data_IF_700283473487
#
_entry.id   IF_700283473487
#
_cell.length_a   1.000
_cell.length_b   1.000
_cell.length_c   1.000
_cell.angle_alpha   90.00
_cell.angle_beta   90.00
_cell.angle_gamma   90.00
#
_symmetry.space_group_name_H-M   'P 1'
#
loop_
_entity.id
_entity.type
_entity.pdbx_description
1 polymer ?
#
# COMPACT_ATOMS: atom_id res chain seq x y z
N UNK A 1 -11.15 8.23 18.21
CA UNK A 1 -12.79 7.78 18.17
C UNK A 1 -13.03 7.33 16.49
N UNK A 2 -13.77 6.76 16.44
CA UNK A 2 -13.73 5.76 14.70
C UNK A 2 -15.15 6.73 14.53
N UNK A 3 -15.29 7.89 13.07
CA UNK A 3 -15.68 8.36 12.37
C UNK A 3 -17.02 7.29 12.05
N UNK A 4 -18.16 8.21 11.93
CA UNK A 4 -19.13 7.90 11.29
C UNK A 4 -19.91 7.13 9.99
N UNK A 5 -18.71 8.00 9.19
CA UNK A 5 -18.70 7.30 7.47
C UNK A 5 -18.42 5.87 7.21
N UNK A 6 -18.06 5.72 8.95
CA UNK A 6 -17.02 3.86 9.17
C UNK A 6 -18.69 3.22 9.66
N UNK A 7 -19.72 3.63 9.75
CA UNK A 7 -20.95 2.76 10.86
C UNK A 7 -21.56 1.47 9.76
N UNK A 8 -21.23 2.09 8.40
CA UNK A 8 -21.53 1.03 7.51
C UNK A 8 -20.76 -0.54 7.09
N UNK A 9 -19.55 -0.05 7.59
CA UNK A 9 -18.19 -0.71 7.09
C UNK A 9 -18.62 -2.27 8.16
N UNK A 10 -18.01 -3.47 7.18
CA UNK A 10 -17.90 -4.48 8.21
C UNK A 10 -16.90 -4.34 8.94
N UNK A 11 -16.72 -4.88 10.37
CA UNK A 11 -15.68 -4.49 11.83
C UNK A 11 -15.36 -6.25 12.09
N UNK A 12 -14.36 -6.55 11.82
CA UNK A 12 -13.93 -7.88 12.48
C UNK A 12 -12.60 -7.88 13.87
N UNK A 13 -13.10 -8.37 14.78
CA UNK A 13 -12.37 -8.36 16.01
C UNK A 13 -11.50 -9.32 15.40
N UNK A 14 -10.29 -8.24 16.19
CA UNK A 14 -8.51 -8.59 15.43
C UNK A 14 -7.79 -8.37 16.88
N UNK A 15 -7.83 -9.69 17.68
CA UNK A 15 -6.84 -9.06 19.13
C UNK A 15 -7.35 -8.32 20.09
N UNK A 16 -6.62 -7.15 20.48
CA UNK A 16 -7.30 -5.95 21.62
C UNK A 16 -8.31 -5.24 20.80
N UNK A 17 -8.15 -4.81 19.30
CA UNK A 17 -8.55 -4.13 18.35
C UNK A 17 -9.81 -4.59 17.14
N UNK A 18 -10.02 -4.07 16.05
CA UNK A 18 -11.08 -4.46 14.96
C UNK A 18 -10.12 -3.94 13.95
N UNK A 19 -10.07 -4.46 12.90
CA UNK A 19 -10.02 -4.38 11.47
C UNK A 19 -11.37 -4.14 10.71
N UNK A 20 -11.42 -2.65 10.14
CA UNK A 20 -12.80 -2.25 9.75
C UNK A 20 -12.18 -2.51 7.63
N UNK A 21 -13.31 -3.12 7.52
CA UNK A 21 -13.43 -3.12 5.53
C UNK A 21 -14.40 -2.36 4.96
N UNK A 22 -13.98 -1.29 4.18
CA UNK A 22 -15.17 -0.11 4.25
C UNK A 22 -15.26 -0.44 3.04
N UNK A 23 -16.13 -0.91 2.12
CA UNK A 23 -16.47 -1.18 0.95
C UNK A 23 -16.87 0.30 0.06
N UNK A 24 -17.77 0.67 0.96
CA UNK A 24 -17.99 1.98 0.04
C UNK A 24 -17.01 3.57 0.51
N UNK A 25 -15.56 3.26 0.91
CA UNK A 25 -14.76 3.80 0.35
C UNK A 25 -13.75 3.23 -0.58
N UNK A 26 -14.27 2.89 -1.48
CA UNK A 26 -13.37 2.36 -2.66
C UNK A 26 -12.51 0.94 -2.09
N UNK A 27 -13.38 -0.16 -0.83
CA UNK A 27 -12.42 -0.98 -0.44
C UNK A 27 -11.19 -1.39 0.75
N UNK A 28 -11.05 0.28 0.62
CA UNK A 28 -9.82 0.54 1.97
C UNK A 28 -10.35 -0.40 3.19
N UNK A 29 -9.08 -0.94 4.04
CA UNK A 29 -9.04 -1.59 5.02
C UNK A 29 -8.53 -0.33 6.19
N UNK A 30 -9.43 -0.16 7.47
CA UNK A 30 -8.77 0.48 8.78
C UNK A 30 -8.70 -0.36 9.52
N UNK A 31 -7.91 0.01 10.41
CA UNK A 31 -7.79 -0.85 12.23
C UNK A 31 -8.26 0.18 13.38
N UNK A 32 -8.56 -0.36 13.88
CA UNK A 32 -8.56 0.66 15.37
C UNK A 32 -8.71 -0.41 16.62
N UNK A 33 -8.17 0.40 17.91
CA UNK A 33 -7.70 0.22 18.79
C UNK A 33 -7.98 0.77 19.83
N UNK A 34 -8.98 0.67 20.93
CA UNK A 34 -9.53 1.31 22.44
C UNK A 34 -10.26 2.39 21.61
N UNK A 35 -11.26 1.92 20.73
CA UNK A 35 -12.30 2.78 19.50
C UNK A 35 -11.58 4.19 19.16
N UNK A 36 -9.88 3.77 18.98
CA UNK A 36 -9.06 4.89 18.40
C UNK A 36 -8.57 4.53 16.31
N UNK A 37 -8.89 5.17 15.62
CA UNK A 37 -8.62 4.73 14.19
C UNK A 37 -7.20 4.74 14.45
N UNK A 38 -6.58 4.16 13.86
CA UNK A 38 -4.80 3.65 13.98
C UNK A 38 -4.52 4.78 12.31
N UNK A 39 -5.58 4.26 11.42
CA UNK A 39 -5.39 5.13 9.78
C UNK A 39 -5.77 6.37 9.91
N UNK A 40 -4.83 7.06 8.56
CA UNK A 40 -5.18 8.44 9.03
C UNK A 40 -6.34 8.10 7.40
N UNK A 41 -7.57 8.80 8.11
CA UNK A 41 -8.78 8.87 7.35
C UNK A 41 -9.06 10.59 7.17
N UNK A 42 -9.02 10.89 5.97
CA UNK A 42 -9.91 12.09 5.06
C UNK A 42 -11.11 12.37 5.08
N UNK A 43 -11.84 12.32 6.15
CA UNK A 43 -13.65 12.28 6.37
C UNK A 43 -14.03 13.43 5.18
N UNK A 44 -13.61 14.60 5.46
CA UNK A 44 -14.17 15.43 4.42
C UNK A 44 -14.27 15.01 3.27
N UNK A 45 -13.30 14.75 2.50
CA UNK A 45 -12.75 13.81 1.34
C UNK A 45 -14.07 12.91 1.49
N UNK A 46 -13.94 11.64 2.19
CA UNK A 46 -14.18 10.73 2.14
C UNK A 46 -15.81 10.93 1.97
N UNK A 47 -17.08 11.95 3.20
CA UNK A 47 -17.81 12.61 2.67
C UNK A 47 -18.36 13.13 1.48
N UNK A 48 -17.35 13.78 0.96
CA UNK A 48 -17.52 14.53 -0.31
C UNK A 48 -16.28 14.44 -1.36
N UNK A 49 -16.69 13.38 -2.18
CA UNK A 49 -15.00 12.93 -2.67
C UNK A 49 -15.93 13.81 -4.23
N UNK A 50 -14.50 13.77 -4.91
CA UNK A 50 -13.90 14.63 -5.93
C UNK A 50 -13.84 14.24 -7.54
N UNK A 51 -14.33 14.50 -8.33
CA UNK A 51 -13.55 13.82 -9.19
C UNK A 51 -12.21 13.76 -9.66
N UNK A 52 -11.24 14.44 -8.89
CA UNK A 52 -9.45 13.94 -8.81
C UNK A 52 -9.32 12.93 -7.86
N UNK A 53 -7.98 13.00 -7.90
CA UNK A 53 -7.69 11.40 -7.10
C UNK A 53 -8.25 11.50 -5.79
N UNK A 54 -8.84 10.63 -4.96
CA UNK A 54 -9.51 10.38 -3.64
C UNK A 54 -8.72 9.71 -2.53
N UNK A 55 -7.51 10.52 -2.01
CA UNK A 55 -6.90 10.19 -1.21
C UNK A 55 -6.68 9.46 0.09
N UNK A 56 -8.04 9.15 0.47
CA UNK A 56 -9.03 9.01 1.73
C UNK A 56 -8.11 8.01 3.17
N UNK A 57 -6.83 7.91 2.70
CA UNK A 57 -6.00 7.35 4.06
C UNK A 57 -6.34 5.71 3.45
N UNK A 58 -6.31 5.16 5.07
CA UNK A 58 -6.32 3.45 5.19
C UNK A 58 -5.37 2.71 4.62
N UNK A 59 -5.61 1.83 4.72
CA UNK A 59 -4.78 0.65 3.27
C UNK A 59 -5.60 0.26 1.97
N UNK A 60 -5.29 0.96 0.85
CA UNK A 60 -5.43 0.82 -0.10
C UNK A 60 -4.60 0.04 -0.99
N UNK A 61 -5.59 -1.02 -2.08
CA UNK A 61 -5.13 -1.93 -3.32
C UNK A 61 -4.40 -0.96 -3.99
N UNK A 62 -3.35 -0.43 -4.96
CA UNK A 62 -2.85 0.33 -6.09
C UNK A 62 -2.56 -0.81 -6.99
N UNK A 63 -2.87 -0.30 -8.80
CA UNK A 63 -2.45 -1.46 -9.59
C UNK A 63 -1.46 -0.55 -9.64
N UNK A 64 -0.42 -1.06 -10.28
CA UNK A 64 1.05 -0.81 -10.89
C UNK A 64 1.41 -1.84 -12.65
N UNK A 65 2.33 -1.32 -13.64
CA UNK A 65 2.97 -0.36 -13.10
C UNK A 65 2.60 1.42 -12.90
N UNK A 66 3.67 1.99 -12.13
CA UNK A 66 2.91 3.56 -12.50
C UNK A 66 3.22 4.11 -13.37
N UNK A 67 5.13 3.78 -14.17
CA UNK A 67 5.55 4.18 -14.89
C UNK A 67 6.03 3.40 -15.56
N UNK A 68 6.94 4.09 -16.97
CA UNK A 68 6.84 3.12 -18.49
C UNK A 68 6.43 2.65 -19.16
N UNK A 69 5.76 1.63 -20.24
CA UNK A 69 4.61 1.71 -21.25
C UNK A 69 3.17 0.66 -20.90
N UNK A 70 3.71 0.50 -19.70
CA UNK A 70 2.57 -0.07 -19.05
C UNK A 70 1.87 0.68 -18.15
N UNK A 71 2.15 1.83 -17.90
CA UNK A 71 1.80 2.75 -16.58
C UNK A 71 -0.08 3.21 -17.19
N UNK A 72 -0.39 2.86 -15.51
CA UNK A 72 -1.90 3.23 -15.75
C UNK A 72 -2.42 4.36 -15.77
N UNK A 73 -1.40 5.23 -15.01
CA UNK A 73 -1.61 6.92 -14.02
C UNK A 73 -1.14 7.82 -15.53
N UNK A 74 -0.69 7.44 -16.65
CA UNK A 74 -0.12 8.18 -17.56
C UNK A 74 -0.94 7.69 -19.10
N UNK A 75 -1.58 8.48 -19.72
CA UNK A 75 -2.73 8.61 -20.19
C UNK A 75 -1.56 8.19 -21.63
N UNK A 76 -2.06 7.29 -22.85
CA UNK A 76 -1.79 6.98 -24.49
C UNK A 76 -1.73 8.65 -24.56
N UNK A 77 -2.15 9.58 -24.84
CA UNK A 77 -1.66 10.40 -25.52
C UNK A 77 -1.13 11.80 -24.58
N UNK A 78 -0.28 11.20 -24.02
CA UNK A 78 0.57 12.20 -23.23
C UNK A 78 -0.09 13.33 -22.43
N UNK A 79 -1.15 13.11 -21.61
CA UNK A 79 -1.88 14.30 -21.14
C UNK A 79 -1.47 13.71 -19.52
N UNK A 80 -1.34 14.76 -18.49
CA UNK A 80 -0.52 14.28 -16.90
C UNK A 80 -1.23 13.11 -16.46
N UNK A 81 -0.43 13.13 -15.08
CA UNK A 81 -1.03 11.93 -14.10
C UNK A 81 -2.03 12.25 -13.81
N UNK A 82 -3.05 10.94 -13.68
CA UNK A 82 -4.36 11.17 -13.09
C UNK A 82 -4.78 9.71 -12.76
N UNK A 83 -5.56 9.22 -11.86
CA UNK A 83 -6.20 8.29 -10.98
C UNK A 83 -7.27 8.04 -12.03
N UNK A 84 -7.75 6.70 -12.59
CA UNK A 84 -8.56 6.08 -13.63
C UNK A 84 -9.74 6.42 -12.51
N UNK A 85 -10.77 6.22 -12.89
CA UNK A 85 -11.87 5.99 -12.14
C UNK A 85 -11.73 4.62 -11.21
N UNK A 86 -11.99 3.49 -12.55
CA UNK A 86 -11.75 1.97 -11.96
C UNK A 86 -11.53 1.71 -10.79
N UNK A 87 -10.34 2.65 -10.27
CA UNK A 87 -9.47 3.04 -9.00
C UNK A 87 -10.43 4.12 -8.14
N UNK A 88 -10.71 5.06 -8.56
CA UNK A 88 -11.07 6.25 -8.11
C UNK A 88 -12.67 6.73 -7.22
N UNK A 89 -13.63 5.50 -7.99
CA UNK A 89 -15.00 6.23 -8.08
C UNK A 89 -16.00 5.00 -8.30
N UNK A 90 -15.44 3.82 -8.69
CA UNK A 90 -15.77 2.32 -8.89
C UNK A 90 -15.94 1.72 -7.54
N UNK A 91 -17.29 1.60 -7.08
CA UNK A 91 -17.90 1.19 -5.38
C UNK A 91 -17.47 -0.45 -5.72
N UNK A 92 -17.31 -0.71 -4.12
CA UNK A 92 -17.27 -2.05 -4.14
C UNK A 92 -18.32 -2.49 -3.44
N UNK A 93 -18.76 -3.69 -3.64
CA UNK A 93 -19.97 -5.02 -3.13
C UNK A 93 -19.48 -6.08 -1.99
N UNK A 94 -19.66 -5.82 -1.04
CA UNK A 94 -19.34 -6.69 0.17
C UNK A 94 -19.68 -8.19 -0.26
N UNK A 95 -18.46 -8.92 0.08
CA UNK A 95 -18.90 -10.49 -0.34
C UNK A 95 -20.11 -10.59 1.26
N UNK A 96 -20.97 -12.13 0.78
CA UNK A 96 -21.85 -12.52 1.53
C UNK A 96 -21.52 -12.93 2.99
N UNK A 97 -20.01 -13.29 3.14
CA UNK A 97 -19.84 -13.68 4.30
C UNK A 97 -18.93 -12.50 4.85
N UNK A 98 -19.05 -11.36 4.25
CA UNK A 98 -18.52 -9.65 4.99
C UNK A 98 -17.10 -10.56 5.23
N UNK A 99 -16.09 -11.14 4.84
CA UNK A 99 -14.43 -11.11 5.39
C UNK A 99 -14.20 -10.76 3.68
N UNK A 100 -14.81 -10.43 2.39
CA UNK A 100 -13.87 -9.96 1.55
C UNK A 100 -15.35 -8.88 0.87
N UNK A 101 -14.43 -8.00 0.02
CA UNK A 101 -15.25 -7.31 -1.18
C UNK A 101 -14.37 -7.28 -2.73
N UNK A 102 -15.82 -7.14 -3.53
CA UNK A 102 -15.57 -7.15 -4.84
C UNK A 102 -15.44 -6.10 -5.40
N UNK A 103 -15.01 -5.68 -7.11
CA UNK A 103 -15.37 -4.30 -8.31
C UNK A 103 -14.78 -5.01 -9.23
N UNK A 104 -15.72 -4.80 -10.24
CA UNK A 104 -15.62 -4.55 -11.51
C UNK A 104 -15.30 -3.46 -11.87
N UNK A 105 -13.64 -3.97 -12.79
CA UNK A 105 -12.69 -1.83 -12.69
C UNK A 105 -12.55 -2.45 -14.48
N UNK A 106 -12.35 -1.51 -15.03
CA UNK A 106 -11.69 -1.24 -16.72
C UNK A 106 -10.18 0.14 -16.29
N UNK A 107 -9.01 -0.90 -16.99
CA UNK A 107 -7.88 0.45 -16.57
C UNK A 107 -7.27 0.69 -17.99
N UNK A 108 -7.26 1.42 -18.57
CA UNK A 108 -5.95 1.73 -19.42
C UNK A 108 -4.75 2.07 -19.60
N UNK A 109 -3.69 1.44 -19.99
CA UNK A 109 -2.06 1.83 -19.95
C UNK A 109 -2.13 2.56 -21.01
N UNK A 110 -0.68 2.65 -20.94
CA UNK A 110 -0.13 4.27 -21.85
C UNK A 110 -0.04 3.71 -23.11
N UNK A 111 -0.02 2.47 -23.52
CA UNK A 111 -0.09 2.15 -24.40
C UNK A 111 -1.58 1.98 -25.27
N UNK A 112 -2.80 2.23 -24.81
CA UNK A 112 -4.21 2.56 -25.17
C UNK A 112 -4.99 1.43 -25.35
N UNK A 113 -4.34 0.26 -23.98
CA UNK A 113 -4.75 -1.48 -24.02
C UNK A 113 -5.34 -1.09 -23.20
N UNK A 114 -7.37 -0.87 -23.06
CA UNK A 114 -7.80 -1.35 -21.66
C UNK A 114 -8.31 -2.68 -22.06
N UNK A 115 -8.31 -2.75 -20.17
CA UNK A 115 -8.27 -4.23 -19.55
C UNK A 115 -9.68 -4.44 -18.52
N UNK A 116 -10.86 -5.12 -18.70
CA UNK A 116 -11.25 -5.55 -17.55
C UNK A 116 -10.98 -6.28 -16.10
N UNK A 117 -10.83 -5.61 -15.13
CA UNK A 117 -10.40 -6.58 -14.12
C UNK A 117 -11.41 -6.36 -13.24
N UNK A 118 -11.32 -7.72 -12.62
CA UNK A 118 -11.88 -8.49 -11.48
C UNK A 118 -10.75 -7.97 -10.23
N UNK A 119 -11.09 -6.77 -9.20
CA UNK A 119 -10.39 -6.54 -7.78
C UNK A 119 -11.34 -7.13 -7.08
N UNK A 120 -10.33 -8.13 -6.17
CA UNK A 120 -10.93 -8.55 -5.07
C UNK A 120 -10.17 -8.60 -3.80
N UNK A 121 -10.70 -8.19 -2.33
CA UNK A 121 -10.04 -8.21 -1.42
C UNK A 121 -10.16 -9.09 -0.04
N UNK A 122 -9.73 -9.87 0.42
CA UNK A 122 -10.21 -10.24 1.77
C UNK A 122 -9.50 -10.42 2.66
N UNK A 123 -10.23 -10.26 4.07
CA UNK A 123 -9.72 -9.72 4.85
C UNK A 123 -9.78 -10.60 6.25
N UNK A 124 -8.91 -10.99 6.54
CA UNK A 124 -8.48 -12.30 7.99
C UNK A 124 -7.96 -11.67 9.38
N UNK A 125 -8.64 -12.03 10.58
CA UNK A 125 -8.11 -11.45 11.67
C UNK A 125 -7.63 -13.06 12.49
N UNK A 126 -5.99 -13.19 12.02
CA UNK A 126 -5.49 -14.19 12.84
C UNK A 126 -5.54 -14.46 14.41
N UNK A 127 -5.35 -15.40 14.88
CA UNK A 127 -4.88 -16.10 16.10
C UNK A 127 -3.66 -15.33 16.62
N UNK A 128 -3.03 -15.59 16.01
CA UNK A 128 -1.46 -15.20 16.52
C UNK A 128 -1.22 -13.64 16.84
N UNK A 129 -0.37 -13.66 17.77
CA UNK A 129 0.13 -11.98 18.07
C UNK A 129 1.36 -12.43 19.37
N UNK A 130 1.80 -11.33 19.07
CA UNK A 130 3.00 -11.44 20.07
C UNK A 130 3.12 -10.36 21.56
N UNK A 131 1.95 -9.73 21.53
CA UNK A 131 1.32 -8.37 22.54
C UNK A 131 1.44 -9.13 24.13
N UNK A 132 1.00 -10.22 24.04
CA UNK A 132 0.90 -10.47 25.72
C UNK A 132 1.90 -10.43 26.20
N UNK A 133 3.15 -11.31 25.10
CA UNK A 133 4.38 -11.46 26.00
C UNK A 133 5.11 -10.60 26.00
N UNK A 134 4.72 -9.19 25.20
CA UNK A 134 5.40 -8.04 25.83
C UNK A 134 4.70 -7.19 26.50
N UNK A 135 3.26 -7.09 27.01
CA UNK A 135 2.41 -6.03 27.90
C UNK A 135 1.63 -5.45 26.89
N UNK A 136 1.73 -5.73 25.72
CA UNK A 136 1.28 -4.79 24.70
C UNK A 136 -0.05 -4.59 24.03
N UNK A 137 -0.87 -3.83 24.10
CA UNK A 137 -1.78 -4.54 23.10
C UNK A 137 -1.71 -4.49 21.81
N UNK A 138 -2.52 -5.25 21.30
CA UNK A 138 -1.91 -5.98 19.75
C UNK A 138 -3.25 -5.68 19.07
N UNK A 139 -3.38 -5.81 17.27
CA UNK A 139 -4.36 -6.11 16.44
C UNK A 139 -3.45 -6.77 15.62
N UNK A 140 -3.45 -7.58 14.95
CA UNK A 140 -3.17 -8.37 13.96
C UNK A 140 -4.45 -8.71 12.80
N UNK A 141 -3.57 -8.39 11.50
CA UNK A 141 -5.00 -8.65 10.57
C UNK A 141 -4.16 -9.13 9.05
N UNK A 142 -4.58 -9.72 8.30
CA UNK A 142 -4.48 -10.42 6.79
C UNK A 142 -4.99 -9.77 5.85
N UNK A 143 -4.26 -9.26 5.01
CA UNK A 143 -5.10 -9.21 3.72
C UNK A 143 -4.72 -9.86 2.35
N UNK A 144 -6.17 -10.29 1.61
CA UNK A 144 -5.44 -10.92 0.42
C UNK A 144 -5.64 -10.33 -0.24
N UNK A 145 -5.29 -9.93 -1.52
CA UNK A 145 -5.45 -8.68 -2.99
C UNK A 145 -5.35 -9.50 -3.89
N UNK A 146 -6.28 -9.93 -4.93
CA UNK A 146 -6.38 -10.07 -6.23
C UNK A 146 -6.82 -8.49 -6.84
N UNK A 147 -5.85 -8.56 -8.43
CA UNK A 147 -6.93 -8.20 -9.73
C UNK A 147 -6.15 -9.08 -10.60
N UNK A 148 -7.61 -9.51 -11.12
CA UNK A 148 -7.87 -10.61 -12.11
C UNK A 148 -8.39 -9.72 -13.54
N UNK A 149 -7.52 -10.45 -14.46
CA UNK A 149 -8.06 -10.20 -16.25
C UNK A 149 -9.30 -10.81 -15.93
N UNK A 150 -10.65 -10.41 -16.91
CA UNK A 150 -11.76 -10.76 -17.11
C UNK A 150 -11.75 -11.93 -18.16
N UNK A 151 -10.38 -11.66 -18.98
CA UNK A 151 -10.50 -11.49 -20.29
C UNK A 151 -8.80 -12.15 -19.89
N UNK A 152 -8.07 -13.00 -20.91
CA UNK A 152 -6.78 -12.96 -21.28
C UNK A 152 -6.17 -12.05 -22.07
N UNK A 153 -4.85 -11.56 -21.85
CA UNK A 153 -4.07 -10.29 -22.84
C UNK A 153 -3.33 -10.67 -22.75
N UNK A 154 -2.32 -10.50 -24.01
CA UNK A 154 -1.02 -11.42 -24.02
C UNK A 154 -0.04 -9.86 -23.26
N UNK A 155 1.28 -10.53 -22.52
CA UNK A 155 1.76 -9.67 -21.87
C UNK A 155 2.52 -8.68 -22.33
N UNK A 156 2.64 -8.68 -24.02
CA UNK A 156 3.30 -7.82 -25.21
C UNK A 156 2.15 -6.49 -24.50
N UNK A 157 0.67 -6.81 -24.44
CA UNK A 157 0.25 -5.57 -24.79
C UNK A 157 -0.21 -5.10 -22.67
N UNK A 158 -0.62 -5.80 -21.97
CA UNK A 158 -0.77 -5.77 -20.71
C UNK A 158 0.14 -6.24 -19.75
N UNK A 159 0.27 -5.72 -18.54
CA UNK A 159 1.08 -6.24 -17.58
C UNK A 159 0.45 -5.52 -16.34
N UNK A 160 -0.05 -6.27 -15.40
CA UNK A 160 -0.22 -5.45 -13.85
C UNK A 160 0.34 -6.41 -12.62
N UNK A 161 0.54 -5.86 -11.42
CA UNK A 161 1.00 -6.21 -10.53
C UNK A 161 0.25 -4.96 -9.75
N UNK A 162 0.39 -5.33 -8.22
CA UNK A 162 -0.64 -4.00 -7.14
C UNK A 162 0.40 -4.54 -6.05
N UNK A 163 0.04 -3.18 -5.63
CA UNK A 163 0.87 -3.33 -4.20
C UNK A 163 -0.08 -2.51 -3.43
N UNK A 164 -0.08 -2.43 -1.69
CA UNK A 164 -1.03 -2.55 -1.09
C UNK A 164 -0.09 -1.15 0.01
N UNK A 165 -1.00 -0.14 0.10
CA UNK A 165 -0.37 1.01 1.12
C UNK A 165 -1.18 1.13 2.53
N UNK A 166 -0.30 0.95 3.54
CA UNK A 166 -0.91 1.80 4.48
C UNK A 166 -0.65 3.29 4.80
N UNK A 167 -1.38 4.21 5.29
CA UNK A 167 -1.46 5.01 5.71
C UNK A 167 -1.72 5.71 6.88
N UNK A 168 -0.94 6.60 7.46
CA UNK A 168 -0.64 7.04 9.06
C UNK A 168 -0.72 8.43 9.50
N UNK A 169 -1.11 8.81 10.49
CA UNK A 169 -0.72 10.29 11.03
C UNK A 169 0.87 10.09 10.95
N UNK A 170 1.61 10.99 10.83
CA UNK A 170 2.89 10.96 11.19
C UNK A 170 3.10 11.80 12.08
N UNK A 171 3.78 11.93 13.47
CA UNK A 171 4.34 12.95 13.98
C UNK A 171 5.83 12.81 14.41
N UNK A 172 6.11 14.42 15.13
CA UNK A 172 7.56 14.01 15.32
C UNK A 172 8.42 12.96 15.54
N UNK A 173 9.82 12.90 15.25
CA UNK A 173 10.56 11.72 16.06
C UNK A 173 9.62 10.49 15.34
N UNK A 174 8.63 9.99 14.54
CA UNK A 174 8.71 8.88 14.00
C UNK A 174 9.69 8.79 13.11
N UNK A 175 9.74 7.12 13.00
CA UNK A 175 10.74 6.77 12.13
C UNK A 175 9.99 5.42 11.59
N UNK A 176 11.02 4.88 10.36
CA UNK A 176 9.92 3.62 9.85
C UNK A 176 11.42 2.67 10.22
N UNK A 177 11.52 1.40 10.10
CA UNK A 177 12.14 0.84 10.47
C UNK A 177 11.91 -1.01 9.09
N UNK A 178 13.03 -1.61 8.80
CA UNK A 178 12.59 -3.05 8.55
C UNK A 178 14.14 -3.86 9.01
N UNK A 179 14.16 -5.09 8.12
CA UNK A 179 14.76 -5.66 8.12
C UNK A 179 15.25 -6.02 6.39
N UNK A 180 16.78 -6.50 6.30
CA UNK A 180 17.59 -6.20 5.08
C UNK A 180 18.75 -6.63 5.35
N UNK A 181 19.17 -7.98 4.59
CA UNK A 181 20.86 -8.19 4.36
C UNK A 181 21.55 -6.54 3.86
N UNK A 182 22.51 -6.32 4.72
CA UNK A 182 23.26 -5.04 4.44
C UNK A 182 24.25 -5.40 3.56
N UNK A 183 23.74 -5.01 2.23
CA UNK A 183 24.02 -5.14 0.64
C UNK A 183 23.99 -3.60 0.24
N UNK A 184 25.44 -3.23 -0.61
CA UNK A 184 25.30 -1.61 -0.97
C UNK A 184 24.05 -1.25 -2.13
N UNK A 185 23.06 -2.39 -2.53
CA UNK A 185 22.41 -2.30 -3.06
C UNK A 185 20.62 -2.57 -2.17
N UNK A 186 20.73 -3.09 -0.95
CA UNK A 186 19.67 -3.29 -0.23
C UNK A 186 18.71 -1.88 -0.21
N UNK A 187 18.79 -0.34 -0.38
CA UNK A 187 18.23 0.26 -0.67
C UNK A 187 18.18 1.08 -1.81
N UNK A 188 16.53 1.42 -2.20
CA UNK A 188 16.74 1.46 -3.77
C UNK A 188 15.74 3.27 -3.06
N UNK A 189 16.78 4.47 -4.07
CA UNK A 189 16.83 5.80 -3.75
C UNK A 189 16.25 6.61 -5.01
N UNK A 190 16.28 5.83 -5.84
CA UNK A 190 15.98 6.83 -7.42
C UNK A 190 14.81 7.29 -7.65
N UNK A 191 13.74 6.99 -6.44
CA UNK A 191 12.54 7.81 -6.59
C UNK A 191 12.20 8.85 -6.52
N UNK A 192 12.49 9.59 -5.18
CA UNK A 192 12.70 11.65 -5.19
C UNK A 192 14.03 11.76 -4.08
N UNK A 193 15.42 11.20 -4.53
CA UNK A 193 16.31 11.48 -4.14
C UNK A 193 17.05 11.09 -3.24
N UNK A 194 18.13 11.51 -2.60
CA UNK A 194 18.71 10.69 -1.99
C UNK A 194 18.67 10.40 -0.46
N UNK A 195 18.50 9.99 0.50
CA UNK A 195 18.05 9.48 1.79
C UNK A 195 18.63 10.24 2.81
N UNK A 196 20.20 10.04 2.17
CA UNK A 196 21.70 10.32 2.74
C UNK A 196 21.75 10.07 4.20
N UNK A 197 21.75 10.86 5.59
CA UNK A 197 21.67 10.10 6.38
C UNK A 197 21.02 9.68 7.24
N UNK A 198 19.86 10.02 6.66
CA UNK A 198 17.74 9.56 7.48
C UNK A 198 18.29 8.24 7.81
N UNK A 199 19.01 7.08 6.88
CA UNK A 199 19.10 5.81 6.75
C UNK A 199 20.41 5.52 7.62
N UNK A 200 19.73 4.52 9.10
CA UNK A 200 20.81 4.26 10.08
C UNK A 200 20.66 2.63 9.88
N UNK A 201 21.80 1.96 9.81
CA UNK A 201 22.06 0.73 9.63
C UNK A 201 23.07 -0.21 11.11
N UNK A 202 21.95 -1.11 11.78
CA UNK A 202 22.70 -2.10 12.77
C UNK A 202 22.83 -3.37 12.81
N UNK A 203 23.34 -4.11 12.07
CA UNK A 203 23.47 -5.41 11.55
C UNK A 203 22.64 -5.68 10.17
N UNK A 204 21.84 -6.33 10.37
CA UNK A 204 20.59 -6.40 9.14
C UNK A 204 19.28 -5.65 9.60
N UNK A 205 19.11 -4.81 10.61
CA UNK A 205 18.02 -4.00 10.56
C UNK A 205 18.80 -2.38 9.64
N UNK A 206 17.67 -1.70 9.74
CA UNK A 206 17.62 -0.40 9.73
C UNK A 206 16.74 0.17 10.39
N UNK A 207 17.15 1.86 10.18
CA UNK A 207 16.01 2.57 10.61
C UNK A 207 15.88 3.67 9.43
N UNK A 208 14.76 4.57 9.18
CA UNK A 208 14.72 5.32 8.18
C UNK A 208 13.60 6.72 9.20
N UNK A 209 14.49 7.98 9.37
CA UNK A 209 14.05 9.08 9.86
C UNK A 209 12.93 9.83 8.98
N UNK A 210 12.19 10.21 9.37
CA UNK A 210 11.10 10.76 9.11
C UNK A 210 11.12 12.16 8.85
N UNK A 211 10.33 13.44 8.34
CA UNK A 211 10.55 14.87 8.24
C UNK A 211 11.83 15.14 7.14
N UNK A 212 11.81 16.65 7.53
CA UNK A 212 12.45 17.12 6.35
C UNK A 212 11.05 18.09 5.40
N UNK A 213 11.47 19.20 4.67
CA UNK A 213 11.13 19.87 3.60
C UNK A 213 10.47 19.10 2.21
N UNK A 214 11.26 17.75 2.21
CA UNK A 214 11.15 17.41 0.86
C UNK A 214 10.45 15.87 0.96
N UNK A 215 9.85 15.80 0.25
CA UNK A 215 9.37 14.54 -0.78
C UNK A 215 9.80 12.83 -0.61
N UNK A 216 10.13 11.84 0.28
CA UNK A 216 11.11 11.01 -0.01
C UNK A 216 10.62 9.87 -0.14
N UNK A 217 11.17 9.01 -0.35
CA UNK A 217 11.03 7.22 -0.85
C UNK A 217 12.10 6.41 -0.85
N UNK A 218 12.34 5.77 -0.05
CA UNK A 218 13.12 4.46 -0.19
C UNK A 218 12.20 2.78 -0.49
N UNK A 219 12.95 2.26 -1.44
CA UNK A 219 12.46 1.15 -1.92
C UNK A 219 14.11 0.25 -0.96
N UNK A 220 13.28 -1.27 -1.01
CA UNK A 220 14.19 -2.26 -0.01
C UNK A 220 14.24 -3.12 -1.07
N UNK A 221 15.35 -3.63 -1.56
CA UNK A 221 15.45 -4.68 -2.62
C UNK A 221 14.96 -6.03 -1.90
N UNK A 222 14.14 -6.87 -3.48
CA UNK A 222 14.12 -8.01 -3.26
C UNK A 222 15.59 -8.95 -2.88
N UNK A 223 16.69 -8.42 -3.00
CA UNK A 223 17.54 -9.09 -3.10
C UNK A 223 18.60 -9.00 -2.03
N UNK A 224 18.16 -8.16 -1.06
CA UNK A 224 18.24 -8.14 0.37
C UNK A 224 17.57 -8.84 1.06
N UNK A 225 16.59 -9.67 0.87
CA UNK A 225 15.93 -10.57 1.76
C UNK A 225 15.39 -10.04 2.82
N UNK A 226 14.30 -8.77 2.56
CA UNK A 226 13.48 -8.37 3.35
C UNK A 226 12.82 -9.27 4.28
N UNK A 227 12.26 -9.06 5.66
CA UNK A 227 11.78 -9.85 6.42
C UNK A 227 10.38 -9.27 6.77
N UNK A 228 10.83 -7.73 6.91
CA UNK A 228 9.77 -6.94 7.64
C UNK A 228 10.03 -5.61 7.44
N UNK A 229 8.82 -5.12 7.00
CA UNK A 229 8.70 -3.49 6.80
C UNK A 229 8.24 -2.68 8.40
N UNK A 230 8.34 -1.65 9.06
CA UNK A 230 7.36 -0.91 9.98
C UNK A 230 7.65 0.38 10.15
N UNK A 231 7.18 1.00 11.28
CA UNK A 231 7.18 2.15 11.36
C UNK A 231 7.03 2.09 13.56
N UNK A 232 7.53 3.34 13.27
CA UNK A 232 7.27 3.83 15.39
C UNK A 232 6.16 5.10 14.98
N UNK A 233 5.34 5.52 15.74
CA UNK A 233 4.98 6.66 15.95
C UNK A 233 4.85 6.79 17.41
N UNK A 234 5.58 7.65 18.09
CA UNK A 234 5.90 8.47 19.22
C UNK A 234 4.62 8.90 19.91
N UNK A 235 3.82 9.56 18.99
CA UNK A 235 2.55 10.05 19.76
C UNK A 235 1.86 9.33 20.36
N UNK A 236 1.67 7.93 19.77
CA UNK A 236 0.50 6.89 20.07
C UNK A 236 0.90 6.11 20.57
N UNK A 237 2.48 6.02 20.76
CA UNK A 237 3.22 4.64 21.08
C UNK A 237 2.79 3.66 20.64
N UNK A 238 2.97 3.62 19.32
CA UNK A 238 2.11 2.59 18.07
C UNK A 238 3.74 2.43 17.37
N UNK A 239 3.99 0.93 16.73
CA UNK A 239 4.30 0.39 16.44
C UNK A 239 3.82 -0.69 15.17
N UNK A 240 3.94 -0.18 14.58
CA UNK A 240 3.16 -0.88 13.43
C UNK A 240 4.19 -1.76 12.02
N UNK A 241 3.89 -3.10 12.15
CA UNK A 241 4.28 -4.16 11.17
C UNK A 241 3.91 -4.90 10.51
N UNK A 242 4.61 -4.67 9.13
CA UNK A 242 4.14 -5.24 8.00
C UNK A 242 5.14 -6.65 7.53
N UNK A 243 4.57 -7.41 7.04
CA UNK A 243 5.00 -8.86 6.69
C UNK A 243 4.19 -9.14 5.25
N UNK A 244 5.05 -9.79 4.02
CA UNK A 244 4.89 -10.96 3.38
C UNK A 244 4.41 -12.15 3.77
N UNK A 245 3.11 -12.76 4.16
CA UNK A 245 2.97 -14.23 4.79
C UNK A 245 3.18 -15.26 3.56
N UNK A 246 2.63 -14.53 2.48
CA UNK A 246 2.30 -15.94 1.41
C UNK A 246 3.30 -14.57 0.18
N UNK A 247 3.74 -15.18 -0.44
CA UNK A 247 4.25 -14.46 -1.83
C UNK A 247 3.93 -15.31 -2.64
N UNK A 248 2.63 -15.00 -4.14
CA UNK A 248 2.79 -15.29 -5.19
C UNK A 248 4.33 -15.99 -6.36
N UNK A 249 3.81 -17.16 -6.44
CA UNK A 249 5.03 -17.47 -7.55
C UNK A 249 5.03 -16.96 -8.71
N UNK A 250 4.75 -15.49 -9.02
CA UNK A 250 4.27 -14.63 -9.82
C UNK A 250 5.97 -14.00 -10.35
N UNK A 251 5.87 -13.09 -11.53
CA UNK A 251 6.93 -12.44 -12.02
C UNK A 251 6.99 -11.28 -11.33
N UNK A 252 7.97 -10.75 -11.07
CA UNK A 252 8.15 -9.20 -10.11
C UNK A 252 8.01 -7.89 -11.82
N UNK A 253 7.63 -7.24 -11.51
CA UNK A 253 7.61 -5.66 -12.32
C UNK A 253 7.76 -4.87 -11.29
N UNK A 254 8.65 -3.82 -12.17
CA UNK A 254 8.86 -2.28 -11.78
C UNK A 254 7.30 -1.61 -11.75
N UNK A 255 7.36 -0.95 -10.36
CA UNK A 255 7.01 0.11 -10.41
C UNK A 255 6.76 1.14 -10.07
N UNK A 256 7.84 1.44 -10.43
CA UNK A 256 8.45 3.35 -10.55
C UNK A 256 7.14 4.29 -11.34
N UNK A 257 7.38 5.24 -10.39
CA UNK A 257 7.00 5.95 -11.31
C UNK A 257 7.97 6.59 -11.73
N UNK A 258 8.12 6.63 -12.84
CA UNK A 258 9.56 6.90 -13.65
C UNK A 258 9.67 6.17 -15.39
N UNK A 259 10.37 6.50 -15.60
CA UNK A 259 10.40 5.75 -17.55
C UNK A 259 10.91 4.60 -17.28
N UNK A 260 11.72 3.68 -16.17
CA UNK A 260 11.83 2.34 -16.34
C UNK A 260 13.13 1.94 -17.44
N UNK A 261 13.97 3.10 -17.26
CA UNK A 261 14.71 3.11 -18.25
C UNK A 261 15.93 1.66 -18.43
N UNK A 262 15.80 0.41 -17.78
CA UNK A 262 16.26 -0.81 -17.22
C UNK A 262 15.10 -1.89 -18.16
N UNK A 263 13.81 -1.35 -18.28
CA UNK A 263 12.68 -1.82 -18.78
C UNK A 263 11.47 -2.36 -17.58
N UNK A 264 10.44 -3.03 -18.13
CA UNK A 264 9.62 -3.65 -17.11
C UNK A 264 9.77 -4.26 -15.50
N UNK A 265 10.41 -5.20 -16.06
CA UNK A 265 11.28 -6.49 -15.12
C UNK A 265 12.36 -6.14 -14.90
N UNK A 266 12.55 -4.43 -14.64
CA UNK A 266 14.13 -4.55 -13.14
C UNK A 266 13.54 -4.20 -12.33
N UNK A 267 12.52 -4.77 -11.82
CA UNK A 267 11.88 -5.09 -10.46
C UNK A 267 12.97 -5.36 -9.42
N UNK A 268 13.58 -4.12 -8.32
CA UNK A 268 14.47 -4.31 -7.50
C UNK A 268 13.45 -4.57 -6.02
N UNK A 269 12.11 -3.42 -5.78
CA UNK A 269 11.91 -3.56 -4.37
C UNK A 269 10.91 -4.19 -4.16
N UNK A 270 11.00 -5.08 -3.08
CA UNK A 270 9.98 -5.86 -1.84
C UNK A 270 8.94 -4.68 -1.20
N UNK A 271 9.28 -3.74 -0.56
CA UNK A 271 8.96 -3.30 0.69
C UNK A 271 9.37 -1.87 0.11
N UNK A 272 8.73 -0.36 0.60
CA UNK A 272 8.85 0.86 0.18
C UNK A 272 8.31 1.83 1.30
N UNK A 273 9.09 2.86 2.00
CA UNK A 273 8.31 3.77 3.22
C UNK A 273 8.43 5.08 2.23
N UNK A 274 7.33 5.28 2.70
CA UNK A 274 7.33 7.21 1.48
C UNK A 274 6.52 7.99 2.85
N UNK A 275 7.09 9.40 2.67
CA UNK A 275 6.87 10.65 3.65
C UNK A 275 6.68 11.75 2.75
N UNK A 276 5.35 12.37 3.12
CA UNK A 276 5.32 13.41 2.29
C UNK A 276 5.43 14.55 3.65
N UNK A 277 5.30 16.12 3.31
CA UNK A 277 5.10 17.24 4.43
C UNK A 277 3.39 17.62 4.65
N UNK A 278 3.27 17.45 3.39
CA UNK A 278 1.68 18.41 2.80
C UNK A 278 0.68 18.07 4.08
N UNK A 279 0.55 16.82 4.57
CA UNK A 279 -0.55 16.76 5.96
C UNK A 279 0.28 15.52 6.64
N UNK A 280 1.27 16.26 7.24
CA UNK A 280 2.03 15.04 8.04
C UNK A 280 2.08 13.78 7.88
N UNK A 281 1.67 12.92 6.66
CA UNK A 281 1.15 11.32 6.52
C UNK A 281 2.63 10.90 5.58
N UNK A 282 2.65 9.62 6.40
CA UNK A 282 3.30 8.33 5.38
C UNK A 282 2.30 7.78 4.76
N UNK A 283 3.10 6.66 3.96
CA UNK A 283 2.77 5.73 3.10
C UNK A 283 3.52 4.54 3.08
N UNK A 284 2.94 3.62 3.81
CA UNK A 284 4.38 2.04 3.33
C UNK A 284 3.30 1.48 2.41
N UNK A 285 4.40 1.20 1.66
CA UNK A 285 3.85 0.21 0.30
C UNK A 285 4.29 -1.01 0.66
N UNK A 286 3.96 -2.47 1.01
CA UNK A 286 4.22 -3.51 0.41
C UNK A 286 3.74 -4.63 -0.93
N UNK A 287 4.36 -5.08 -1.57
CA UNK A 287 4.61 -5.12 -2.81
C UNK A 287 4.30 -6.37 -2.73
N UNK A 288 3.50 -6.82 -4.05
CA UNK A 288 2.97 -8.73 -4.25
C UNK A 288 3.41 -8.75 -5.79
N UNK A 289 3.70 -10.26 -5.40
CA UNK A 289 3.77 -10.80 -7.39
C UNK A 289 2.90 -10.44 -8.05
N UNK A 290 3.03 -9.78 -9.34
CA UNK A 290 1.85 -10.18 -10.16
C UNK A 290 1.77 -11.91 -10.52
N UNK A 291 0.66 -12.44 -10.08
CA UNK A 291 0.14 -13.93 -10.48
C UNK A 291 -0.17 -13.81 -12.16
N UNK A 292 0.42 -14.87 -12.56
CA UNK A 292 0.66 -14.88 -14.16
C UNK A 292 -0.76 -15.79 -14.40
#
# INVERSE_FOLDING_TARGET
>A
MIPRILDKAVRIKAGDGEVILAAGLQGRIFAALDDELLHRLDVPLAEHPSDSFNNLGGNSLWPAPEGGDFAFNYPSDGGPWRVQDGINSVPSHMLPDGHGMIREITLENRKGVSASLLHSRIIGAPKYGFGGKYGVKELVYSACDSLELTRPLPVSDFLMSAWSLEQFDLTEGAFGFGTAKRSGKAVNSDFYGDPGSKIAWAGDTYTFRFGGSDRLQIGISEKAEPGVIGAYIPEKDLAVVRRIVRADAGTRINFADNDQKDGVYSADDQYSIFTVRTHGSSKWKVWRPSGS
#
